data_IF_518735111210
#
_entry.id   IF_518735111210
#
_cell.length_a   1.000
_cell.length_b   1.000
_cell.length_c   1.000
_cell.angle_alpha   90.00
_cell.angle_beta   90.00
_cell.angle_gamma   90.00
#
_symmetry.space_group_name_H-M   'P 1'
#
loop_
_entity.id
_entity.type
_entity.pdbx_description
1 polymer ?
#
# COMPACT_ATOMS: atom_id res chain seq x y z
N UNK A 1 21.89 14.58 -4.58
CA UNK A 1 20.75 14.68 -3.79
C UNK A 1 20.77 15.36 -2.49
N UNK A 2 21.91 14.07 -1.33
CA UNK A 2 22.42 14.42 -0.35
C UNK A 2 22.81 15.74 -0.37
N UNK A 3 23.27 16.68 -1.09
CA UNK A 3 24.16 17.76 -1.07
C UNK A 3 23.14 18.58 -1.15
N UNK A 4 22.22 19.23 -1.78
CA UNK A 4 21.60 19.70 -1.94
C UNK A 4 20.83 20.29 -0.50
N UNK A 5 20.58 21.38 -0.90
CA UNK A 5 19.97 22.12 0.59
C UNK A 5 18.44 22.48 0.94
N UNK A 6 17.77 21.83 -0.43
CA UNK A 6 16.14 21.52 -0.57
C UNK A 6 15.80 20.66 -0.13
N UNK A 7 16.45 19.13 0.24
CA UNK A 7 16.14 18.07 0.03
C UNK A 7 16.68 17.76 1.88
N UNK A 8 15.30 17.29 2.77
CA UNK A 8 15.60 17.04 4.34
C UNK A 8 15.07 15.44 4.34
N UNK A 9 16.04 14.99 4.33
CA UNK A 9 15.84 12.97 5.19
C UNK A 9 15.28 12.13 3.52
N UNK A 10 15.10 11.05 4.21
CA UNK A 10 14.80 9.88 2.74
C UNK A 10 13.84 10.21 2.02
N UNK A 11 12.59 10.22 2.99
CA UNK A 11 11.18 10.98 2.00
C UNK A 11 11.42 11.82 1.13
N UNK A 12 11.90 13.18 1.30
CA UNK A 12 11.68 13.89 0.58
C UNK A 12 13.19 13.61 -0.69
N UNK A 13 13.84 12.59 -0.53
CA UNK A 13 15.04 11.77 -1.61
C UNK A 13 14.40 11.15 -2.56
N UNK A 14 13.25 10.51 -2.26
CA UNK A 14 12.42 9.40 -2.87
C UNK A 14 11.17 9.93 -3.62
N UNK A 15 10.43 10.96 -2.87
CA UNK A 15 9.32 11.99 -3.50
C UNK A 15 10.36 12.93 -4.48
N UNK A 16 11.02 13.36 -4.52
CA UNK A 16 12.04 13.83 -5.64
C UNK A 16 12.21 12.93 -6.78
N UNK A 17 12.49 11.91 -6.71
CA UNK A 17 12.78 10.76 -7.35
C UNK A 17 11.68 10.26 -8.54
N UNK A 18 10.76 10.00 -7.47
CA UNK A 18 9.39 9.13 -7.74
C UNK A 18 8.84 9.90 -9.35
N UNK A 19 8.25 11.41 -9.25
CA UNK A 19 7.93 12.10 -10.36
C UNK A 19 9.08 12.31 -11.20
N UNK A 20 10.17 12.32 -11.07
CA UNK A 20 11.42 12.05 -12.27
C UNK A 20 11.25 10.26 -13.12
N UNK A 21 10.83 9.21 -12.23
CA UNK A 21 11.10 8.44 -12.44
C UNK A 21 9.33 7.98 -13.58
N UNK A 22 8.13 8.93 -12.69
CA UNK A 22 7.14 8.66 -13.63
C UNK A 22 7.07 9.56 -14.63
N UNK A 23 7.55 10.77 -15.25
CA UNK A 23 7.33 11.27 -16.34
C UNK A 23 8.42 10.22 -17.11
N UNK A 24 9.32 9.59 -17.06
CA UNK A 24 10.41 8.72 -17.67
C UNK A 24 9.80 7.84 -18.39
N UNK A 25 9.02 6.94 -17.77
CA UNK A 25 7.88 5.88 -17.95
C UNK A 25 7.08 6.07 -18.28
N UNK A 26 6.56 7.49 -18.08
CA UNK A 26 4.96 7.91 -18.63
C UNK A 26 5.67 8.45 -20.25
N UNK A 27 6.68 9.01 -20.19
CA UNK A 27 7.04 9.46 -21.61
C UNK A 27 7.31 7.60 -22.51
N UNK A 28 7.90 6.95 -21.82
CA UNK A 28 8.36 5.37 -22.80
C UNK A 28 7.23 4.69 -23.36
N UNK A 29 5.63 5.00 -22.24
CA UNK A 29 4.34 4.49 -22.24
C UNK A 29 4.03 5.55 -23.80
N UNK A 30 3.95 6.58 -23.47
CA UNK A 30 3.48 7.53 -24.65
C UNK A 30 3.83 7.10 -25.63
N UNK A 31 5.19 6.50 -26.11
CA UNK A 31 5.73 5.97 -27.34
C UNK A 31 4.74 5.22 -28.27
N UNK A 32 4.46 4.02 -26.91
CA UNK A 32 4.04 2.53 -27.89
C UNK A 32 2.83 3.37 -27.73
N UNK A 33 1.73 4.10 -26.74
CA UNK A 33 0.71 4.66 -27.46
C UNK A 33 0.15 4.79 -28.40
N UNK A 34 1.05 6.02 -29.40
CA UNK A 34 1.63 6.44 -30.54
C UNK A 34 1.91 5.54 -31.23
N UNK A 35 2.06 4.02 -31.27
CA UNK A 35 2.40 3.67 -32.20
C UNK A 35 1.32 2.58 -32.30
N UNK A 36 0.39 2.22 -31.32
CA UNK A 36 -0.45 1.18 -31.56
C UNK A 36 -1.56 1.82 -31.49
N UNK A 37 -2.32 3.06 -30.78
CA UNK A 37 -3.31 3.84 -31.26
C UNK A 37 -3.61 4.35 -31.99
N UNK A 38 -4.16 4.17 -33.13
CA UNK A 38 -4.65 4.81 -34.19
C UNK A 38 -5.58 6.83 -33.71
N UNK A 39 -4.78 7.60 -34.07
CA UNK A 39 -5.14 9.10 -33.86
C UNK A 39 -4.69 9.09 -31.61
N UNK A 40 -4.08 8.92 -31.85
CA UNK A 40 -3.56 9.03 -30.21
C UNK A 40 -3.01 10.27 -30.14
N UNK A 41 -3.23 11.42 -29.21
CA UNK A 41 -3.19 12.49 -29.03
C UNK A 41 -1.96 12.63 -27.66
N UNK A 42 -0.47 13.01 -27.53
CA UNK A 42 0.29 13.10 -27.04
C UNK A 42 -0.14 13.94 -25.51
N UNK A 43 -0.51 13.36 -24.59
CA UNK A 43 -1.03 14.15 -23.11
C UNK A 43 -0.33 15.27 -22.87
N UNK A 44 1.25 15.07 -22.24
CA UNK A 44 2.21 15.63 -21.70
C UNK A 44 2.84 16.36 -23.24
N UNK A 45 2.19 18.23 -23.29
CA UNK A 45 2.86 18.93 -24.39
C UNK A 45 4.00 18.50 -24.68
N UNK A 46 4.19 18.20 -26.35
CA UNK A 46 5.80 18.03 -27.05
C UNK A 46 7.08 18.50 -26.65
N UNK A 47 6.97 19.80 -26.06
CA UNK A 47 8.24 20.22 -25.55
C UNK A 47 8.60 20.08 -23.58
N UNK A 48 7.33 19.46 -23.15
CA UNK A 48 7.29 19.37 -21.82
C UNK A 48 7.46 17.51 -21.32
N UNK A 49 7.77 16.86 -22.94
CA UNK A 49 8.18 15.11 -22.74
C UNK A 49 9.44 15.11 -22.18
N UNK A 50 9.59 13.95 -21.33
CA UNK A 50 11.06 13.60 -20.85
C UNK A 50 12.04 13.60 -21.65
N UNK A 51 11.86 13.10 -23.13
CA UNK A 51 12.61 13.17 -24.29
C UNK A 51 13.82 14.10 -24.84
N UNK A 52 12.04 15.59 -24.20
CA UNK A 52 12.75 17.06 -25.17
C UNK A 52 13.87 17.75 -24.17
N UNK A 53 13.27 17.25 -22.88
CA UNK A 53 14.04 17.77 -22.25
C UNK A 53 15.36 17.74 -20.98
N UNK A 54 14.83 16.49 -20.89
CA UNK A 54 15.73 15.65 -20.16
C UNK A 54 17.44 15.32 -20.32
N UNK A 55 16.93 14.81 -22.11
CA UNK A 55 18.07 13.96 -22.60
C UNK A 55 18.88 15.49 -22.86
N UNK A 56 20.59 14.88 -23.05
CA UNK A 56 21.59 15.39 -23.72
C UNK A 56 20.94 15.30 -25.04
N UNK A 57 21.58 16.04 -25.71
CA UNK A 57 21.28 16.33 -27.03
C UNK A 57 22.77 15.72 -28.06
N UNK A 58 22.66 15.42 -29.29
CA UNK A 58 23.75 15.14 -30.34
C UNK A 58 24.87 15.79 -29.54
N UNK A 59 25.06 17.16 -29.32
CA UNK A 59 26.14 18.33 -29.19
C UNK A 59 26.77 17.56 -27.47
N UNK A 60 25.95 16.80 -26.98
CA UNK A 60 26.40 17.05 -25.32
C UNK A 60 25.83 18.01 -24.73
N UNK A 61 24.82 18.63 -24.74
CA UNK A 61 24.43 20.04 -24.37
C UNK A 61 23.00 19.41 -23.39
N UNK A 62 23.01 19.84 -22.58
CA UNK A 62 21.80 19.62 -21.33
C UNK A 62 21.42 20.73 -20.64
N UNK A 63 20.34 21.04 -20.38
CA UNK A 63 19.71 21.61 -19.81
C UNK A 63 19.84 22.24 -17.93
N UNK A 64 20.69 22.85 -17.40
CA UNK A 64 21.45 22.51 -16.25
C UNK A 64 21.13 24.01 -15.76
N UNK A 65 21.89 24.10 -14.40
CA UNK A 65 21.72 25.06 -13.74
C UNK A 65 20.18 25.92 -13.43
N UNK A 66 20.50 26.99 -13.01
CA UNK A 66 19.07 28.15 -12.62
C UNK A 66 17.96 27.86 -13.86
N UNK A 67 18.26 27.87 -15.10
CA UNK A 67 17.45 27.56 -16.09
C UNK A 67 16.96 26.59 -15.92
N UNK A 68 17.21 24.73 -15.68
CA UNK A 68 16.76 23.76 -15.51
C UNK A 68 15.73 23.85 -14.20
N UNK A 69 16.57 24.58 -13.09
CA UNK A 69 15.52 25.04 -12.25
C UNK A 69 14.40 25.86 -12.43
N UNK A 70 14.27 26.90 -12.79
CA UNK A 70 12.89 27.82 -13.29
C UNK A 70 12.22 27.17 -14.73
N UNK A 71 12.71 26.06 -15.16
CA UNK A 71 11.98 25.43 -16.53
C UNK A 71 11.07 24.50 -15.19
N UNK A 72 11.60 23.55 -14.21
CA UNK A 72 10.92 22.55 -14.01
C UNK A 72 9.61 23.44 -12.88
N UNK A 73 10.24 24.28 -11.79
CA UNK A 73 9.46 25.00 -11.66
C UNK A 73 8.53 26.03 -11.99
N UNK A 74 8.68 26.60 -12.80
CA UNK A 74 8.00 27.72 -13.44
C UNK A 74 7.07 27.38 -14.96
N UNK A 75 7.56 26.04 -15.41
CA UNK A 75 6.90 25.97 -17.07
C UNK A 75 6.83 24.50 -16.41
N UNK A 76 7.02 23.47 -16.44
CA UNK A 76 6.84 21.93 -16.41
C UNK A 76 6.15 21.49 -15.23
N UNK A 77 5.45 21.96 -14.11
CA UNK A 77 5.55 21.33 -12.80
C UNK A 77 3.95 22.43 -13.14
N UNK A 78 3.42 23.71 -13.53
CA UNK A 78 2.66 24.47 -13.53
C UNK A 78 1.72 23.68 -13.95
N UNK A 79 2.29 23.63 -15.70
CA UNK A 79 1.38 22.93 -16.98
C UNK A 79 1.37 21.60 -16.67
N UNK A 80 1.64 20.67 -15.54
CA UNK A 80 1.13 19.14 -15.27
C UNK A 80 -0.07 19.34 -14.02
N UNK A 81 0.21 20.66 -13.68
CA UNK A 81 -0.64 20.87 -12.43
C UNK A 81 -2.05 21.72 -12.91
N UNK A 82 -1.92 21.83 -14.25
CA UNK A 82 -3.00 22.03 -14.80
C UNK A 82 -3.60 23.77 -15.22
N UNK A 83 -2.16 24.55 -14.52
CA UNK A 83 -2.02 26.03 -15.15
C UNK A 83 -1.65 26.46 -16.01
N UNK A 84 -2.07 27.70 -16.90
CA UNK A 84 -1.29 27.98 -17.35
C UNK A 84 -0.22 28.93 -17.35
N UNK A 85 0.51 28.65 -18.21
CA UNK A 85 1.88 29.02 -17.99
C UNK A 85 2.04 30.85 -19.58
N UNK A 86 1.99 31.91 -18.29
CA UNK A 86 1.86 32.87 -19.91
C UNK A 86 3.54 33.69 -19.71
N UNK A 87 3.26 34.88 -20.82
CA UNK A 87 4.00 35.77 -21.19
C UNK A 87 3.62 36.63 -21.02
N UNK A 88 3.40 37.93 -20.37
CA UNK A 88 2.26 38.87 -20.62
C UNK A 88 1.06 38.54 -20.72
N UNK A 89 0.20 38.88 -21.68
CA UNK A 89 -0.68 37.87 -21.90
C UNK A 89 -1.02 36.92 -22.65
N UNK A 90 -0.23 36.74 -23.27
CA UNK A 90 0.69 35.21 -24.00
C UNK A 90 0.48 33.83 -23.45
N UNK A 91 -0.64 33.43 -23.55
CA UNK A 91 -0.50 32.04 -22.83
C UNK A 91 0.87 30.82 -24.16
N UNK A 92 1.60 30.16 -23.45
CA UNK A 92 3.13 30.08 -23.81
C UNK A 92 2.34 28.43 -23.94
N UNK A 93 2.33 27.71 -22.73
CA UNK A 93 1.71 26.80 -22.58
C UNK A 93 0.39 26.18 -21.86
N UNK A 94 -0.58 25.69 -22.68
CA UNK A 94 -1.78 25.58 -21.59
C UNK A 94 -1.51 24.50 -20.81
N UNK A 95 -1.95 24.20 -19.73
CA UNK A 95 -2.01 23.66 -18.21
C UNK A 95 -3.27 22.39 -18.30
N UNK A 96 -2.73 20.90 -18.32
CA UNK A 96 -3.62 19.90 -18.09
C UNK A 96 -5.03 20.19 -17.61
N UNK A 97 -5.71 20.28 -18.37
CA UNK A 97 -7.39 20.13 -18.00
C UNK A 97 -7.93 19.06 -17.89
N UNK A 98 -8.73 18.78 -16.66
CA UNK A 98 -9.69 17.90 -16.31
C UNK A 98 -10.88 17.87 -16.10
N UNK A 99 -11.88 17.47 -17.14
CA UNK A 99 -13.94 17.82 -16.87
C UNK A 99 -13.94 15.89 -16.75
N UNK A 100 -15.62 15.61 -16.59
CA UNK A 100 -16.00 14.62 -16.65
C UNK A 100 -15.51 13.56 -17.55
N UNK A 101 -15.55 14.43 -18.64
CA UNK A 101 -14.93 13.72 -20.23
C UNK A 101 -14.25 13.63 -20.42
N UNK A 102 -13.02 13.94 -19.45
CA UNK A 102 -11.55 13.93 -20.18
C UNK A 102 -11.03 11.99 -19.76
N UNK A 103 -10.50 11.76 -20.86
CA UNK A 103 -9.44 10.26 -20.85
C UNK A 103 -8.79 10.25 -19.53
N UNK A 104 -8.71 8.90 -19.22
CA UNK A 104 -8.05 8.97 -17.65
C UNK A 104 -6.88 9.32 -17.63
N UNK A 105 -5.59 8.64 -18.81
CA UNK A 105 -4.50 8.95 -19.01
C UNK A 105 -4.44 10.07 -18.70
N UNK A 106 -5.39 11.35 -18.88
CA UNK A 106 -4.95 12.31 -18.98
C UNK A 106 -5.15 13.32 -17.08
N UNK A 107 -6.28 12.71 -17.19
CA UNK A 107 -6.51 12.54 -15.51
C UNK A 107 -5.46 11.87 -14.49
N UNK A 108 -4.87 11.00 -14.75
CA UNK A 108 -4.11 9.95 -13.86
C UNK A 108 -2.49 11.55 -13.87
N UNK A 109 -1.92 11.94 -15.07
CA UNK A 109 -0.99 13.03 -15.18
C UNK A 109 -1.23 14.02 -14.03
N UNK A 110 -2.61 14.56 -14.35
CA UNK A 110 -2.89 15.84 -13.71
C UNK A 110 -3.18 15.49 -11.87
N UNK A 111 -3.72 14.68 -11.57
CA UNK A 111 -3.48 13.87 -10.41
C UNK A 111 -2.17 13.86 -9.56
N UNK A 112 -1.88 13.11 -10.34
CA UNK A 112 -0.34 12.49 -9.88
C UNK A 112 0.69 14.00 -9.60
N UNK A 113 0.48 14.93 -10.25
CA UNK A 113 1.40 16.28 -9.91
C UNK A 113 0.78 17.15 -9.35
N UNK A 114 -0.76 17.06 -9.01
CA UNK A 114 -1.26 18.21 -8.12
C UNK A 114 -0.39 18.63 -6.60
N UNK A 115 -0.05 17.99 -6.31
CA UNK A 115 0.57 18.25 -4.97
C UNK A 115 1.94 17.59 -4.66
N UNK A 116 2.55 17.63 -6.14
CA UNK A 116 4.07 17.29 -6.14
C UNK A 116 4.98 18.25 -6.63
N UNK A 117 6.15 18.23 -5.88
CA UNK A 117 6.75 19.59 -5.55
C UNK A 117 8.74 19.21 -6.08
N UNK A 118 8.82 19.65 -6.56
CA UNK A 118 10.18 19.79 -6.76
C UNK A 118 11.07 20.52 -5.81
N UNK A 119 11.37 19.77 -4.73
CA UNK A 119 12.51 20.25 -3.16
C UNK A 119 14.13 20.44 -3.36
N UNK A 120 14.24 20.16 -5.20
CA UNK A 120 15.85 20.11 -5.16
C UNK A 120 15.94 22.34 -5.39
N UNK A 121 17.36 22.60 -4.70
CA UNK A 121 17.26 23.91 -4.87
C UNK A 121 18.96 24.34 -6.12
N UNK A 122 19.35 23.48 -6.19
CA UNK A 122 20.45 23.50 -6.83
C UNK A 122 19.95 22.35 -8.46
N UNK A 123 20.43 23.57 -9.73
CA UNK A 123 19.69 23.51 -10.89
C UNK A 123 21.16 22.06 -11.05
N UNK A 124 22.10 21.94 -10.77
CA UNK A 124 23.51 21.04 -11.17
C UNK A 124 23.01 19.47 -10.23
N UNK A 125 22.64 19.89 -9.40
CA UNK A 125 22.72 18.71 -8.41
C UNK A 125 21.53 17.93 -9.27
N UNK A 126 20.44 18.61 -9.54
CA UNK A 126 19.24 18.26 -10.36
C UNK A 126 19.52 17.69 -11.45
N UNK A 127 20.15 18.55 -12.41
CA UNK A 127 20.73 17.61 -13.85
C UNK A 127 21.43 16.06 -13.50
N UNK A 128 22.15 16.63 -12.46
CA UNK A 128 22.75 15.24 -12.24
C UNK A 128 22.01 13.55 -11.68
N UNK A 129 21.04 13.75 -10.99
CA UNK A 129 19.64 13.43 -10.77
C UNK A 129 19.13 12.26 -12.18
N UNK A 130 18.59 13.93 -12.83
CA UNK A 130 18.42 13.53 -14.37
C UNK A 130 18.80 12.54 -15.16
N UNK A 131 20.44 12.78 -15.28
CA UNK A 131 21.17 11.68 -16.03
C UNK A 131 21.50 10.73 -15.46
N UNK A 132 21.03 10.14 -14.19
CA UNK A 132 20.54 8.95 -13.78
C UNK A 132 19.30 8.31 -13.93
N UNK A 133 18.88 8.97 -13.88
CA UNK A 133 17.12 8.73 -14.53
C UNK A 133 17.14 8.42 -15.90
N UNK A 134 17.99 9.30 -16.69
CA UNK A 134 17.98 9.16 -17.96
C UNK A 134 18.46 7.56 -18.37
N UNK A 135 19.80 7.75 -18.17
CA UNK A 135 20.27 5.87 -18.56
C UNK A 135 19.18 4.95 -17.85
N UNK A 136 18.79 4.89 -17.37
CA UNK A 136 17.07 3.65 -17.75
C UNK A 136 16.71 2.97 -18.51
N UNK A 137 16.83 2.49 -19.25
CA UNK A 137 15.68 2.12 -20.61
C UNK A 137 15.09 0.86 -20.42
N UNK A 138 13.57 1.88 -20.28
CA UNK A 138 12.50 1.07 -20.21
C UNK A 138 11.87 0.40 -21.59
N UNK A 139 12.42 0.29 -22.63
CA UNK A 139 11.79 0.04 -24.10
C UNK A 139 11.85 -1.34 -24.35
N UNK A 140 12.82 -2.22 -23.64
CA UNK A 140 12.72 -3.74 -22.73
C UNK A 140 11.94 -4.00 -22.24
N UNK A 141 11.09 -5.27 -22.52
CA UNK A 141 10.50 -5.61 -21.47
C UNK A 141 10.57 -6.56 -20.51
N UNK A 142 11.74 -6.96 -20.69
CA UNK A 142 12.74 -7.46 -19.34
C UNK A 142 13.43 -6.11 -18.68
N UNK A 143 13.83 -5.14 -18.96
CA UNK A 143 14.33 -4.34 -18.08
C UNK A 143 13.40 -3.70 -17.68
N UNK A 144 12.15 -2.80 -18.00
CA UNK A 144 10.86 -2.61 -17.57
C UNK A 144 10.56 -3.54 -15.92
N UNK A 145 10.65 -5.12 -16.40
CA UNK A 145 10.36 -5.67 -14.82
C UNK A 145 11.57 -5.63 -14.45
N UNK A 146 12.47 -5.99 -14.75
CA UNK A 146 13.95 -5.82 -13.64
C UNK A 146 13.75 -4.32 -13.35
N UNK A 147 13.55 -3.13 -13.79
CA UNK A 147 12.84 -2.40 -12.99
C UNK A 147 11.58 -2.39 -12.04
N UNK A 148 10.89 -2.96 -11.75
CA UNK A 148 9.49 -2.95 -11.10
C UNK A 148 10.36 -3.42 -9.65
N UNK A 149 11.76 -4.31 -10.04
CA UNK A 149 12.43 -5.05 -8.60
C UNK A 149 13.04 -3.93 -8.13
N UNK A 150 13.63 -3.12 -9.01
CA UNK A 150 14.44 -2.02 -8.37
C UNK A 150 13.28 -1.15 -7.90
N UNK A 151 12.04 -0.82 -8.34
CA UNK A 151 11.55 -0.12 -7.33
C UNK A 151 11.00 -0.50 -6.09
N UNK A 152 10.47 -1.89 -6.49
CA UNK A 152 9.95 -2.21 -4.84
C UNK A 152 11.00 -2.42 -3.97
N UNK A 153 12.49 -2.06 -4.18
CA UNK A 153 13.51 -2.28 -3.32
C UNK A 153 13.53 -0.28 -3.13
N UNK A 154 12.97 0.47 -3.82
CA UNK A 154 12.89 2.09 -3.39
C UNK A 154 11.98 2.22 -2.16
N UNK A 155 10.99 1.56 -2.40
CA UNK A 155 9.67 1.49 -1.85
C UNK A 155 9.72 0.82 -0.48
N UNK A 156 10.77 -0.23 -0.47
CA UNK A 156 10.77 -0.92 0.81
C UNK A 156 11.90 -0.23 1.62
N UNK A 157 12.44 0.68 1.16
CA UNK A 157 13.40 1.70 1.87
C UNK A 157 12.57 3.00 2.56
N UNK A 158 11.36 2.80 2.14
CA UNK A 158 10.43 4.01 2.55
C UNK A 158 10.11 3.11 3.93
N UNK A 159 9.95 2.19 4.10
CA UNK A 159 9.24 1.38 6.15
C UNK A 159 10.26 1.68 7.05
N UNK A 160 12.06 2.44 6.28
CA UNK A 160 12.52 3.24 7.64
C UNK A 160 12.81 4.63 7.54
N UNK A 161 12.10 5.08 6.33
CA UNK A 161 11.96 6.66 6.90
C UNK A 161 11.00 7.15 7.46
N UNK A 162 10.98 7.40 8.70
CA UNK A 162 9.76 7.64 9.73
C UNK A 162 8.68 7.40 9.37
N UNK A 163 7.61 8.68 9.57
CA UNK A 163 6.22 8.86 9.29
C UNK A 163 6.10 8.02 8.35
N UNK A 164 6.70 8.37 7.06
CA UNK A 164 6.78 7.23 5.59
C UNK A 164 6.12 6.24 5.54
N UNK A 165 6.40 5.50 6.54
CA UNK A 165 7.07 3.86 6.63
C UNK A 165 5.31 3.29 6.44
N UNK A 166 4.46 4.48 7.44
CA UNK A 166 2.84 3.70 6.97
C UNK A 166 2.45 3.73 5.78
N UNK A 167 2.81 4.19 4.63
CA UNK A 167 2.33 3.89 3.06
C UNK A 167 3.26 1.97 2.94
N UNK A 168 4.18 1.46 3.39
CA UNK A 168 4.48 0.22 2.97
C UNK A 168 4.06 -0.86 3.54
N UNK A 169 3.36 -1.59 3.40
CA UNK A 169 2.96 -2.88 3.75
C UNK A 169 4.25 -3.83 3.52
N UNK A 170 4.43 -4.72 4.44
CA UNK A 170 5.48 -5.53 3.97
C UNK A 170 5.45 -6.66 3.04
N UNK A 171 6.12 -6.82 1.80
CA UNK A 171 5.58 -7.73 0.67
C UNK A 171 5.43 -9.71 0.70
N UNK A 172 5.89 -9.75 2.28
CA UNK A 172 5.54 -10.86 2.95
C UNK A 172 4.17 -11.19 2.86
N UNK A 173 3.44 -9.82 3.48
CA UNK A 173 1.79 -9.78 4.41
C UNK A 173 0.69 -10.09 2.75
N UNK A 174 1.37 -8.75 2.12
CA UNK A 174 0.27 -8.66 0.77
C UNK A 174 0.27 -9.53 -0.29
N UNK A 175 1.66 -10.45 -0.44
CA UNK A 175 1.86 -12.13 -0.82
C UNK A 175 1.13 -13.41 -0.46
N UNK A 176 1.09 -13.35 0.88
CA UNK A 176 0.20 -14.32 1.22
C UNK A 176 -1.37 -14.23 1.75
N UNK A 177 -1.56 -12.88 1.94
CA UNK A 177 -2.83 -12.81 1.73
C UNK A 177 -3.40 -12.94 0.34
N UNK A 178 -2.62 -12.28 -0.91
CA UNK A 178 -3.29 -12.73 -1.88
C UNK A 178 -3.62 -14.26 -1.98
N UNK A 179 -2.19 -14.88 -1.70
CA UNK A 179 -2.22 -15.92 -2.06
C UNK A 179 -3.38 -16.99 -0.91
N UNK A 180 -3.54 -16.57 0.08
CA UNK A 180 -4.86 -17.19 0.27
C UNK A 180 -6.61 -17.13 0.03
N UNK A 181 -5.95 -15.77 -0.39
CA UNK A 181 -7.69 -15.21 -1.12
C UNK A 181 -7.34 -16.20 -2.11
N UNK A 182 -6.90 -16.70 -2.89
CA UNK A 182 -7.11 -17.38 -4.45
C UNK A 182 -7.88 -16.41 -5.68
N UNK A 183 -7.14 -15.64 -5.69
CA UNK A 183 -7.44 -14.56 -7.11
C UNK A 183 -8.19 -15.67 -8.28
N UNK A 184 -9.56 -15.21 -9.00
CA UNK A 184 -9.62 -15.77 -10.39
C UNK A 184 -9.91 -14.24 -11.33
N UNK A 185 -9.50 -14.57 -12.86
CA UNK A 185 -9.79 -13.94 -13.85
C UNK A 185 -11.20 -13.70 -13.58
N UNK A 186 -11.68 -12.29 -14.28
CA UNK A 186 -12.80 -11.54 -13.93
C UNK A 186 -13.38 -11.01 -13.04
N UNK A 187 -12.89 -11.36 -11.35
CA UNK A 187 -12.47 -10.58 -10.28
C UNK A 187 -12.24 -9.45 -10.43
N UNK A 188 -13.50 -8.75 -9.79
CA UNK A 188 -12.77 -7.08 -9.33
C UNK A 188 -12.17 -7.04 -7.71
N UNK A 189 -11.15 -6.52 -7.64
CA UNK A 189 -10.27 -6.48 -6.14
C UNK A 189 -10.68 -5.24 -6.21
N UNK A 190 -10.37 -4.30 -4.53
CA UNK A 190 -10.75 -2.95 -4.19
C UNK A 190 -9.45 -3.12 -3.03
N UNK A 191 -8.95 -2.09 -3.01
CA UNK A 191 -8.25 -1.34 -2.00
C UNK A 191 -7.96 -0.18 -1.54
N UNK A 192 -8.92 0.15 -0.58
CA UNK A 192 -9.69 1.57 0.03
C UNK A 192 -8.30 2.56 0.62
N UNK A 193 -7.63 2.12 0.97
CA UNK A 193 -5.86 2.96 1.26
C UNK A 193 -4.77 2.46 0.73
N UNK A 194 -4.60 2.12 -0.76
CA UNK A 194 -3.66 1.41 -1.38
C UNK A 194 -2.40 1.30 -1.33
N UNK A 195 -1.79 3.08 -0.59
CA UNK A 195 -0.87 3.34 -0.31
C UNK A 195 0.15 3.64 -1.76
N UNK A 196 1.35 2.33 -1.36
CA UNK A 196 2.19 2.23 -2.88
C UNK A 196 1.46 1.05 -3.26
N UNK A 197 0.83 0.40 -3.24
CA UNK A 197 -0.15 -0.58 -4.14
C UNK A 197 0.39 -2.32 -4.30
N UNK A 198 0.92 -2.18 -2.92
CA UNK A 198 1.50 -3.45 -2.33
C UNK A 198 0.39 -4.64 -2.55
N UNK A 199 -1.19 -4.37 -2.11
CA UNK A 199 -2.07 -5.53 -2.32
C UNK A 199 -2.08 -5.74 -4.07
N UNK A 200 -2.10 -4.90 -4.85
CA UNK A 200 -2.55 -4.52 -5.84
C UNK A 200 -1.46 -5.54 -6.45
N UNK A 201 -0.37 -4.70 -6.26
CA UNK A 201 0.63 -5.69 -7.07
C UNK A 201 0.85 -6.97 -7.11
N UNK A 202 0.86 -7.27 -5.73
CA UNK A 202 0.63 -9.37 -5.23
C UNK A 202 -0.94 -9.50 -5.70
N UNK A 203 -2.13 -9.10 -5.87
CA UNK A 203 -3.30 -9.56 -7.02
C UNK A 203 -2.45 -9.78 -8.02
N UNK A 204 -2.38 -8.56 -8.50
CA UNK A 204 -1.43 -8.84 -10.19
C UNK A 204 -0.80 -9.75 -10.36
N UNK A 205 0.23 -10.73 -9.29
CA UNK A 205 0.79 -11.70 -9.46
C UNK A 205 0.76 -12.59 -9.58
N UNK A 206 -0.71 -12.93 -9.11
CA UNK A 206 -1.05 -13.85 -8.63
C UNK A 206 -2.37 -14.16 -10.08
N UNK A 207 -2.84 -13.29 -10.30
CA UNK A 207 -3.84 -13.23 -11.82
C UNK A 207 -2.40 -13.57 -13.32
N UNK A 208 -1.38 -12.94 -13.26
CA UNK A 208 -0.96 -13.07 -13.91
C UNK A 208 -0.27 -14.55 -14.54
N UNK A 209 -0.71 -15.19 -13.73
CA UNK A 209 -0.15 -16.83 -13.83
C UNK A 209 -1.70 -17.68 -14.63
N UNK A 210 -2.61 -17.04 -14.72
CA UNK A 210 -3.88 -17.18 -15.66
C UNK A 210 -4.17 -16.86 -16.77
N UNK A 211 -2.92 -15.57 -17.07
CA UNK A 211 -3.12 -14.89 -18.53
C UNK A 211 -2.85 -15.75 -19.80
N UNK A 212 -3.69 -16.07 -20.40
CA UNK A 212 -3.38 -17.02 -21.58
C UNK A 212 -3.40 -16.28 -23.05
N UNK A 213 -4.09 -14.81 -23.61
CA UNK A 213 -4.51 -14.34 -24.32
C UNK A 213 -4.87 -13.20 -24.17
N UNK A 214 -5.26 -11.95 -25.12
CA UNK A 214 -5.46 -10.63 -25.11
C UNK A 214 -6.78 -10.20 -24.10
N UNK A 215 -8.11 -11.10 -24.04
CA UNK A 215 -9.29 -11.37 -23.54
C UNK A 215 -8.90 -11.33 -21.87
N UNK A 216 -7.69 -12.49 -21.47
CA UNK A 216 -7.38 -12.26 -20.05
C UNK A 216 -6.94 -11.75 -19.54
N UNK A 217 -5.76 -11.04 -20.36
CA UNK A 217 -5.07 -9.55 -20.03
C UNK A 217 -6.15 -8.42 -19.74
N UNK A 218 -6.71 -8.48 -20.47
CA UNK A 218 -7.66 -7.45 -20.25
C UNK A 218 -8.37 -7.33 -19.14
N UNK A 219 -8.89 -8.61 -18.75
CA UNK A 219 -9.87 -8.87 -17.72
C UNK A 219 -9.04 -8.59 -16.31
N UNK A 220 -7.51 -8.85 -16.48
CA UNK A 220 -6.44 -8.62 -15.19
C UNK A 220 -6.36 -7.06 -15.01
N UNK A 221 -6.08 -6.04 -16.69
CA UNK A 221 -5.82 -5.09 -16.17
C UNK A 221 -7.29 -4.10 -15.86
N UNK A 222 -8.22 -4.74 -15.84
CA UNK A 222 -9.44 -4.43 -15.38
C UNK A 222 -10.00 -5.07 -13.52
N UNK A 223 -9.20 -5.82 -13.45
CA UNK A 223 -9.65 -6.28 -12.29
C UNK A 223 -9.20 -5.61 -11.01
N UNK A 224 -8.05 -4.43 -11.45
CA UNK A 224 -7.98 -3.55 -10.12
C UNK A 224 -8.93 -2.16 -9.55
N UNK A 225 -9.19 -1.90 -8.45
CA UNK A 225 -9.70 -0.38 -7.98
C UNK A 225 -9.00 -0.06 -7.11
N UNK A 226 -8.65 1.29 -6.68
CA UNK A 226 -7.64 1.69 -5.37
C UNK A 226 -7.91 3.12 -5.26
N UNK A 227 -7.64 3.37 -4.09
CA UNK A 227 -8.37 4.44 -3.69
C UNK A 227 -7.02 5.20 -2.49
N UNK A 228 -6.24 6.31 -2.99
CA UNK A 228 -4.92 6.99 -1.90
C UNK A 228 -5.49 8.49 -1.49
N UNK A 229 -5.47 8.45 -0.14
CA UNK A 229 -5.85 9.84 -0.09
C UNK A 229 -4.78 10.93 0.20
N UNK A 230 -3.20 10.36 0.28
CA UNK A 230 -2.46 11.34 0.22
C UNK A 230 -1.29 10.95 -0.96
N UNK A 231 -1.13 12.76 -1.42
CA UNK A 231 -0.65 12.68 -2.87
C UNK A 231 0.80 11.71 -3.11
N UNK A 232 1.84 12.03 -2.29
CA UNK A 232 2.94 11.18 -1.97
C UNK A 232 2.78 9.38 -2.81
N UNK A 233 2.42 8.93 -1.04
CA UNK A 233 1.58 7.09 -2.12
C UNK A 233 0.87 7.56 -3.13
N UNK A 234 -0.20 8.26 -3.31
CA UNK A 234 -0.70 7.85 -4.84
C UNK A 234 0.51 8.24 -6.06
N UNK A 235 1.53 8.96 -5.27
CA UNK A 235 2.53 8.53 -6.83
C UNK A 235 3.16 7.90 -6.73
N UNK A 236 3.34 7.05 -5.66
CA UNK A 236 4.14 5.92 -5.84
C UNK A 236 3.25 4.85 -6.04
N UNK A 237 2.39 4.77 -5.84
CA UNK A 237 0.89 3.75 -6.37
C UNK A 237 0.97 3.52 -7.99
N UNK A 238 0.66 4.75 -8.42
CA UNK A 238 0.23 5.54 -9.86
C UNK A 238 1.84 4.52 -10.39
N UNK A 239 2.70 5.37 -10.01
CA UNK A 239 3.82 4.50 -11.31
C UNK A 239 4.47 3.10 -11.04
N UNK A 240 4.21 3.03 -10.03
CA UNK A 240 4.05 1.11 -9.42
C UNK A 240 3.57 0.21 -10.42
N UNK A 241 1.90 0.88 -10.75
CA UNK A 241 1.02 0.63 -11.54
C UNK A 241 1.73 0.41 -13.66
N UNK A 242 1.93 1.33 -13.56
CA UNK A 242 2.83 1.80 -14.88
C UNK A 242 3.88 0.68 -15.09
N UNK A 243 5.10 0.94 -14.22
CA UNK A 243 5.55 -0.49 -14.25
C UNK A 243 5.83 -1.93 -14.18
N UNK A 244 4.33 -2.16 -13.95
CA UNK A 244 3.55 -3.55 -13.97
C UNK A 244 2.91 -3.10 -15.04
N UNK A 245 2.55 -2.56 -16.33
CA UNK A 245 2.04 -2.62 -17.55
C UNK A 245 0.71 -2.37 -17.81
N UNK A 246 0.01 -1.63 -16.43
CA UNK A 246 -1.16 -1.28 -16.02
C UNK A 246 -1.26 -0.04 -16.67
N UNK A 247 -1.80 0.24 -18.07
CA UNK A 247 -1.75 1.54 -18.54
C UNK A 247 -2.96 2.38 -18.13
N UNK A 248 -3.78 1.99 -17.40
CA UNK A 248 -4.73 2.78 -17.02
C UNK A 248 -4.84 2.21 -15.65
N UNK A 249 -4.44 2.58 -15.06
CA UNK A 249 -4.83 1.98 -13.54
C UNK A 249 -6.27 2.58 -12.72
N UNK A 250 -7.08 2.04 -12.31
CA UNK A 250 -8.36 2.35 -11.83
C UNK A 250 -7.36 2.61 -10.52
N UNK A 251 -6.89 3.71 -10.26
CA UNK A 251 -6.10 4.13 -8.68
C UNK A 251 -7.04 5.68 -8.92
N UNK A 252 -7.24 5.84 -7.71
CA UNK A 252 -8.23 7.35 -7.41
C UNK A 252 -7.35 7.98 -5.82
N UNK A 253 -6.89 9.43 -6.46
CA UNK A 253 -6.41 9.97 -5.41
C UNK A 253 -7.93 10.85 -4.68
N UNK A 254 -8.15 10.14 -3.65
CA UNK A 254 -9.35 10.27 -3.02
C UNK A 254 -9.68 10.07 -1.59
N UNK A 255 -10.53 10.45 -0.49
CA UNK A 255 -10.57 9.96 0.66
C UNK A 255 -11.94 8.94 0.71
N UNK A 256 -11.79 7.89 0.84
CA UNK A 256 -12.76 6.69 1.08
C UNK A 256 -13.74 6.84 1.74
N UNK A 257 -13.08 7.42 2.94
CA UNK A 257 -14.52 7.94 4.45
C UNK A 257 -15.09 8.57 3.86
N UNK A 258 -15.55 10.19 2.87
CA UNK A 258 -16.04 10.97 2.42
C UNK A 258 -17.23 10.58 1.49
N UNK A 259 -17.75 9.37 2.04
CA UNK A 259 -19.05 9.00 1.04
C UNK A 259 -20.11 8.04 2.24
N UNK A 260 -20.90 8.86 2.15
CA UNK A 260 -21.86 8.26 3.01
C UNK A 260 -22.34 6.77 2.57
N UNK A 261 -22.37 5.46 3.61
CA UNK A 261 -21.96 4.72 3.71
C UNK A 261 -23.16 3.79 3.44
N UNK A 262 -24.27 4.19 3.41
CA UNK A 262 -25.61 3.83 3.03
C UNK A 262 -25.86 4.20 1.22
N UNK A 263 -25.42 4.61 0.82
CA UNK A 263 -25.35 5.34 -0.73
C UNK A 263 -24.98 4.43 -1.43
N UNK A 264 -24.01 3.44 -1.27
CA UNK A 264 -23.31 2.41 -2.17
C UNK A 264 -24.56 1.24 -2.45
N UNK A 265 -24.47 0.93 -3.70
CA UNK A 265 -25.13 0.34 -4.52
C UNK A 265 -24.25 -1.33 -4.59
N UNK A 266 -25.23 -2.32 -5.28
CA UNK A 266 -24.35 -3.31 -5.65
C UNK A 266 -23.38 -3.21 -7.03
N UNK A 267 -23.52 -1.86 -7.90
CA UNK A 267 -22.40 -1.62 -8.83
C UNK A 267 -21.12 -0.86 -8.02
N UNK A 268 -21.33 -0.91 -6.72
CA UNK A 268 -20.27 -0.29 -6.24
C UNK A 268 -19.46 -1.31 -5.51
N UNK A 269 -20.11 -2.61 -5.18
CA UNK A 269 -19.22 -3.53 -4.36
C UNK A 269 -18.26 -4.20 -5.33
N UNK A 270 -17.12 -5.47 -5.02
CA UNK A 270 -15.69 -5.73 -4.99
C UNK A 270 -15.96 -7.25 -4.66
N UNK A 271 -15.24 -8.54 -5.62
CA UNK A 271 -15.47 -9.42 -5.71
C UNK A 271 -14.87 -9.50 -4.10
N UNK A 272 -13.51 -9.33 -4.55
CA UNK A 272 -12.51 -9.34 -3.47
C UNK A 272 -11.94 -7.50 -2.48
N UNK A 273 -11.94 -7.82 -1.48
CA UNK A 273 -11.14 -6.74 -1.36
C UNK A 273 -10.01 -7.14 0.07
N UNK A 274 -8.98 -6.87 -0.50
CA UNK A 274 -7.54 -6.45 0.63
C UNK A 274 -7.02 -5.47 1.05
N UNK A 275 -6.85 -5.45 2.02
CA UNK A 275 -6.23 -3.72 2.25
C UNK A 275 -5.65 -3.99 3.89
N UNK A 276 -4.74 -3.14 4.54
CA UNK A 276 -4.15 -2.62 5.29
C UNK A 276 -4.77 -1.12 5.78
N UNK A 277 -5.77 -1.16 6.40
CA UNK A 277 -6.29 -0.18 6.82
C UNK A 277 -4.75 0.96 7.54
N UNK A 278 -5.45 2.50 7.26
CA UNK A 278 -4.14 3.15 8.15
C UNK A 278 -4.77 3.28 10.02
N UNK A 279 -4.21 2.82 10.74
CA UNK A 279 -4.37 2.61 12.37
C UNK A 279 -3.35 3.47 13.30
N UNK A 280 -4.55 3.69 14.39
CA UNK A 280 -3.49 4.88 14.82
C UNK A 280 -3.97 6.56 14.74
N UNK A 281 -4.90 6.58 13.42
CA UNK A 281 -5.35 7.71 13.19
C UNK A 281 -7.10 7.97 13.76
N UNK A 282 -7.48 9.13 13.92
CA UNK A 282 -8.80 9.59 14.38
C UNK A 282 -9.16 10.44 13.43
N UNK A 283 -10.79 10.00 13.02
CA UNK A 283 -11.77 10.97 12.10
C UNK A 283 -12.23 11.95 12.95
N UNK A 284 -12.56 13.27 12.13
CA UNK A 284 -13.36 14.08 12.96
C UNK A 284 -14.74 13.78 12.48
N UNK A 285 -15.65 14.53 13.59
CA UNK A 285 -17.38 14.19 13.31
C UNK A 285 -18.02 15.23 11.93
N UNK A 286 -16.98 15.45 11.05
CA UNK A 286 -17.77 15.68 9.64
C UNK A 286 -17.24 14.18 9.34
N UNK A 287 -16.38 13.54 9.38
CA UNK A 287 -15.98 11.82 8.50
C UNK A 287 -17.02 10.78 9.10
N UNK A 288 -17.16 10.90 10.76
CA UNK A 288 -18.18 10.03 11.27
C UNK A 288 -19.46 10.31 10.82
N UNK A 289 -19.83 11.15 10.42
CA UNK A 289 -21.03 11.43 10.12
C UNK A 289 -21.66 10.74 8.39
N UNK A 290 -20.75 10.44 7.65
CA UNK A 290 -20.96 9.25 6.74
C UNK A 290 -21.43 8.14 7.07
N UNK A 291 -21.22 7.63 8.36
CA UNK A 291 -21.67 6.37 8.98
C UNK A 291 -22.86 6.28 9.50
N UNK A 292 -23.83 5.45 9.84
CA UNK A 292 -24.58 5.08 10.59
C UNK A 292 -24.29 4.97 11.90
N UNK A 293 -25.10 5.50 13.24
CA UNK A 293 -25.05 6.16 14.30
C UNK A 293 -24.38 5.32 15.20
N UNK A 294 -24.30 3.76 14.50
CA UNK A 294 -24.21 2.57 15.56
C UNK A 294 -22.44 1.98 14.83
N UNK A 295 -21.71 2.39 13.66
CA UNK A 295 -21.03 1.87 13.10
C UNK A 295 -20.00 3.45 13.62
N UNK A 296 -20.42 4.51 13.52
CA UNK A 296 -19.37 5.57 13.48
C UNK A 296 -18.41 5.72 14.72
N UNK A 297 -17.16 5.48 14.47
CA UNK A 297 -16.11 6.12 15.00
C UNK A 297 -15.28 6.45 14.84
N UNK A 298 -14.13 7.26 15.93
CA UNK A 298 -13.25 8.07 16.01
C UNK A 298 -11.57 7.39 15.37
N UNK A 299 -11.96 6.35 14.98
CA UNK A 299 -10.47 5.56 14.96
C UNK A 299 -10.67 5.10 13.27
N UNK A 300 -9.81 5.32 12.19
CA UNK A 300 -9.86 5.11 10.88
C UNK A 300 -10.17 3.85 10.70
N UNK A 301 -9.79 2.74 11.25
CA UNK A 301 -9.46 1.61 11.12
C UNK A 301 -10.61 0.88 10.91
N UNK A 302 -11.47 1.29 12.35
CA UNK A 302 -12.97 0.63 12.56
C UNK A 302 -13.94 1.52 11.31
N UNK A 303 -14.08 2.83 11.15
CA UNK A 303 -14.80 2.89 9.77
C UNK A 303 -14.23 2.26 8.53
N UNK A 304 -13.44 2.18 8.34
CA UNK A 304 -12.03 1.08 7.53
C UNK A 304 -12.99 0.02 6.92
N UNK A 305 -12.94 -0.69 8.49
CA UNK A 305 -14.56 -1.92 8.07
C UNK A 305 -15.61 -2.25 8.09
N UNK A 306 -15.70 -0.71 8.26
CA UNK A 306 -17.92 -0.63 8.00
C UNK A 306 -17.42 -0.43 6.53
N UNK A 307 -16.85 -0.16 6.22
CA UNK A 307 -16.57 0.48 4.25
C UNK A 307 -16.25 -1.20 3.60
N UNK A 308 -15.16 -1.78 4.15
CA UNK A 308 -15.03 -2.83 3.49
C UNK A 308 -16.71 -4.16 3.47
N UNK A 309 -17.08 -3.92 4.92
CA UNK A 309 -18.63 -4.77 4.70
C UNK A 309 -19.29 -4.52 3.84
N UNK A 310 -19.43 -3.43 3.51
CA UNK A 310 -21.05 -2.82 2.74
C UNK A 310 -20.10 -2.57 1.72
N UNK A 311 -19.00 -2.70 1.16
CA UNK A 311 -18.59 -2.72 -0.26
C UNK A 311 -18.28 -4.02 -0.83
N UNK A 312 -18.06 -5.28 -0.05
CA UNK A 312 -18.27 -6.46 -0.45
C UNK A 312 -19.36 -7.09 -1.05
N UNK A 313 -19.16 -7.35 -1.90
CA UNK A 313 -20.01 -8.11 -3.07
C UNK A 313 -20.85 -9.65 -2.01
N UNK A 314 -21.77 -9.71 -2.48
CA UNK A 314 -22.74 -11.31 -1.89
C UNK A 314 -21.67 -12.53 -2.52
N UNK A 315 -21.34 -13.48 -1.82
CA UNK A 315 -20.44 -14.50 -1.68
C UNK A 315 -18.54 -13.69 -1.77
N UNK A 316 -18.26 -12.44 -2.15
CA UNK A 316 -17.13 -12.04 -2.02
C UNK A 316 -16.67 -12.31 -0.60
N UNK A 317 -15.35 -11.92 -0.48
CA UNK A 317 -14.26 -12.36 0.28
C UNK A 317 -13.21 -11.66 0.38
N UNK A 318 -12.61 -11.21 1.99
CA UNK A 318 -11.64 -9.98 2.31
C UNK A 318 -10.95 -10.67 2.92
N UNK A 319 -9.62 -9.57 2.67
CA UNK A 319 -8.57 -10.08 4.08
C UNK A 319 -7.84 -8.46 4.28
N UNK A 320 -7.98 -8.14 5.77
CA UNK A 320 -7.40 -6.93 6.31
C UNK A 320 -6.78 -7.05 7.30
N UNK A 321 -5.51 -6.50 7.38
CA UNK A 321 -4.57 -6.31 8.23
C UNK A 321 -5.59 -5.36 9.49
N UNK A 322 -5.16 -5.75 10.98
CA UNK A 322 -5.94 -4.90 11.65
C UNK A 322 -4.87 -4.75 12.94
N UNK A 323 -4.89 -3.60 13.70
CA UNK A 323 -4.03 -3.86 15.42
C UNK A 323 -4.63 -4.67 15.97
N UNK A 324 -3.80 -5.49 17.21
CA UNK A 324 -4.58 -5.73 18.40
C UNK A 324 -5.59 -4.66 19.03
N UNK A 325 -5.81 -3.79 19.28
CA UNK A 325 -6.28 -2.91 19.78
C UNK A 325 -8.14 -2.99 19.09
N UNK A 326 -8.04 -3.77 17.67
CA UNK A 326 -9.41 -3.94 17.18
C UNK A 326 -9.79 -5.04 17.93
N UNK A 327 -9.34 -6.33 17.87
CA UNK A 327 -10.02 -7.43 18.30
C UNK A 327 -9.98 -7.03 19.46
N UNK A 328 -9.36 -6.81 20.68
CA UNK A 328 -9.40 -6.84 22.11
C UNK A 328 -10.75 -5.42 22.36
N UNK A 329 -10.66 -4.22 21.56
CA UNK A 329 -11.31 -3.10 22.18
C UNK A 329 -12.78 -3.11 22.40
N UNK A 330 -13.72 -2.76 23.22
CA UNK A 330 -14.45 -3.29 23.59
C UNK A 330 -15.37 -1.74 24.09
N UNK A 331 -14.91 -0.79 23.17
CA UNK A 331 -15.95 0.62 23.04
C UNK A 331 -16.89 0.17 21.99
N UNK A 332 -18.23 0.55 22.29
CA UNK A 332 -19.31 0.49 20.88
C UNK A 332 -19.46 -0.01 19.65
N UNK A 333 -18.89 1.26 19.03
CA UNK A 333 -18.55 1.28 17.59
C UNK A 333 -17.38 -0.01 16.91
N UNK A 334 -16.36 -0.36 17.85
CA UNK A 334 -16.08 -1.73 17.60
C UNK A 334 -17.09 -2.77 18.16
N UNK A 335 -17.56 -3.10 18.99
CA UNK A 335 -18.35 -3.73 19.43
C UNK A 335 -19.11 -4.18 18.19
N UNK A 336 -19.89 -3.08 17.90
CA UNK A 336 -21.26 -3.19 17.12
C UNK A 336 -20.45 -4.00 15.57
N UNK A 337 -19.49 -3.33 14.96
CA UNK A 337 -18.33 -3.28 14.09
C UNK A 337 -18.33 -5.22 13.99
N UNK A 338 -17.84 -5.41 14.99
CA UNK A 338 -17.48 -7.05 15.10
C UNK A 338 -18.68 -8.11 14.84
N UNK A 339 -19.67 -7.39 16.20
CA UNK A 339 -20.86 -7.93 16.03
C UNK A 339 -21.54 -8.51 14.74
N UNK A 340 -21.11 -7.23 13.92
CA UNK A 340 -21.90 -7.24 12.56
C UNK A 340 -21.01 -8.50 11.64
N UNK A 341 -19.53 -8.33 11.80
CA UNK A 341 -19.01 -9.10 10.91
C UNK A 341 -19.06 -10.36 11.49
N UNK A 342 -19.27 -10.83 13.09
CA UNK A 342 -19.33 -12.00 13.09
C UNK A 342 -21.00 -12.50 12.27
N UNK A 343 -22.22 -11.83 13.03
CA UNK A 343 -23.51 -12.28 12.80
C UNK A 343 -23.74 -12.10 11.41
N UNK A 344 -23.38 -11.05 10.32
CA UNK A 344 -23.35 -11.30 9.01
C UNK A 344 -22.92 -11.60 7.71
N UNK A 345 -21.32 -12.12 8.28
CA UNK A 345 -20.29 -12.45 7.41
C UNK A 345 -19.78 -13.65 8.22
N UNK A 346 -19.05 -14.35 7.24
CA UNK A 346 -18.49 -15.51 7.98
C UNK A 346 -17.11 -15.54 7.99
N UNK A 347 -16.79 -14.74 9.24
CA UNK A 347 -15.09 -14.90 9.58
C UNK A 347 -14.29 -16.38 10.15
N UNK A 348 -13.80 -16.53 9.22
CA UNK A 348 -13.18 -18.11 8.80
C UNK A 348 -12.06 -17.76 9.51
N UNK A 349 -11.08 -16.83 9.75
CA UNK A 349 -9.95 -16.87 10.05
C UNK A 349 -9.28 -15.58 10.70
N UNK A 350 -8.70 -15.74 11.71
CA UNK A 350 -7.60 -14.84 12.16
C UNK A 350 -6.06 -15.26 12.88
N UNK A 351 -5.36 -14.45 11.36
CA UNK A 351 -3.95 -15.23 11.67
C UNK A 351 -3.33 -13.49 12.24
N UNK A 352 -2.50 -13.94 13.48
CA UNK A 352 -1.70 -13.07 14.51
C UNK A 352 -0.34 -13.12 13.85
N UNK A 353 0.00 -12.20 13.23
CA UNK A 353 1.80 -11.92 13.08
C UNK A 353 2.63 -11.14 14.55
N UNK A 354 4.21 -11.64 14.04
CA UNK A 354 4.88 -11.16 15.43
C UNK A 354 4.95 -9.55 15.26
N UNK A 355 5.16 -9.26 16.04
CA UNK A 355 5.05 -7.75 16.38
C UNK A 355 6.07 -6.96 15.77
N UNK A 356 7.24 -7.35 15.42
CA UNK A 356 8.84 -7.06 14.49
C UNK A 356 8.43 -6.63 13.22
N UNK A 357 7.32 -7.11 12.12
CA UNK A 357 6.53 -7.76 11.11
C UNK A 357 7.22 -6.33 10.57
N UNK A 358 6.18 -5.24 11.02
CA UNK A 358 6.11 -4.01 10.45
C UNK A 358 7.11 -2.89 11.21
N UNK A 359 8.43 -3.55 11.90
CA UNK A 359 9.43 -2.60 12.12
C UNK A 359 10.47 -1.85 10.83
N UNK A 360 10.98 -0.53 11.19
CA UNK A 360 11.03 -0.19 12.25
C UNK A 360 9.96 1.07 12.08
N UNK A 361 8.96 0.81 11.40
CA UNK A 361 7.86 1.81 11.47
C UNK A 361 6.67 2.31 12.71
N UNK A 362 6.18 0.39 13.40
CA UNK A 362 5.39 0.07 14.34
C UNK A 362 6.07 -1.28 15.08
N UNK A 363 5.54 -1.13 16.25
CA UNK A 363 6.19 -2.66 17.24
C UNK A 363 4.61 -2.65 17.51
N UNK A 364 3.71 -2.18 17.24
CA UNK A 364 2.41 -3.04 17.23
C UNK A 364 1.79 -4.07 16.82
N UNK A 365 1.82 -5.04 17.43
CA UNK A 365 0.97 -6.67 16.94
C UNK A 365 -0.18 -6.43 15.92
N UNK A 366 0.14 -7.02 14.60
CA UNK A 366 -1.01 -7.04 13.71
C UNK A 366 -1.97 -8.24 13.72
N UNK A 367 -3.14 -8.60 13.18
CA UNK A 367 -3.28 -9.94 12.54
C UNK A 367 -4.19 -9.21 11.51
N UNK A 368 -4.67 -10.60 10.76
CA UNK A 368 -4.76 -11.12 9.50
C UNK A 368 -6.15 -11.43 9.70
N UNK A 369 -7.03 -10.64 8.84
CA UNK A 369 -8.72 -11.15 9.33
C UNK A 369 -9.11 -11.71 8.07
N UNK A 370 -9.56 -13.05 7.84
CA UNK A 370 -10.38 -13.58 6.98
C UNK A 370 -11.85 -13.72 6.97
N UNK A 371 -12.58 -13.30 5.92
CA UNK A 371 -13.68 -13.63 5.89
C UNK A 371 -14.27 -13.62 4.83
N UNK A 372 -15.59 -14.02 4.53
CA UNK A 372 -16.18 -13.66 2.70
C UNK A 372 -18.14 -13.95 3.45
N UNK A 373 -18.56 -12.81 2.10
CA UNK A 373 -19.80 -12.70 2.50
C UNK A 373 -21.14 -14.03 1.90
N UNK A 374 -20.78 -14.87 2.56
CA UNK A 374 -21.60 -16.19 2.45
C UNK A 374 -22.64 -16.21 3.20
N UNK A 375 -22.39 -16.26 4.60
CA UNK A 375 -23.37 -16.67 5.53
C UNK A 375 -22.94 -16.33 6.76
N UNK A 376 -23.67 -16.20 8.37
CA UNK A 376 -23.35 -15.88 9.50
C UNK A 376 -22.05 -16.87 9.44
N UNK A 377 -20.96 -16.44 10.80
CA UNK A 377 -19.92 -17.18 10.95
C UNK A 377 -19.93 -18.27 12.07
N UNK A 378 -20.23 -19.14 11.82
CA UNK A 378 -20.55 -20.51 12.41
C UNK A 378 -19.35 -20.77 13.88
N UNK A 379 -18.09 -20.79 13.22
CA UNK A 379 -16.70 -21.26 13.77
C UNK A 379 -15.71 -20.46 13.35
N UNK A 380 -14.55 -19.70 14.02
CA UNK A 380 -13.73 -19.08 13.51
C UNK A 380 -11.84 -19.45 14.22
N UNK A 381 -11.34 -20.02 13.49
CA UNK A 381 -9.99 -20.40 13.65
C UNK A 381 -8.74 -19.31 13.97
N UNK A 382 -8.19 -19.48 14.72
CA UNK A 382 -7.44 -18.61 15.36
C UNK A 382 -5.60 -19.32 15.25
N UNK A 383 -5.00 -18.38 14.56
CA UNK A 383 -3.18 -19.13 14.04
C UNK A 383 -2.59 -17.97 14.66
N UNK A 384 -1.47 -18.41 15.12
CA UNK A 384 -0.12 -17.79 15.42
C UNK A 384 1.29 -18.01 14.66
N UNK A 385 1.54 -16.80 13.67
CA UNK A 385 2.71 -16.95 12.96
C UNK A 385 3.74 -16.91 13.93
N UNK A 386 4.76 -17.89 14.42
CA UNK A 386 5.74 -17.56 15.36
C UNK A 386 7.22 -16.94 14.82
N UNK A 387 8.09 -16.79 15.17
CA UNK A 387 9.63 -16.01 15.15
C UNK A 387 10.40 -17.10 14.70
N UNK A 388 11.04 -17.11 13.46
CA UNK A 388 11.57 -18.30 13.43
C UNK A 388 12.68 -18.11 14.55
N UNK A 389 13.46 -19.91 14.55
CA UNK A 389 14.25 -19.81 15.87
C UNK A 389 15.81 -19.25 15.97
N UNK A 390 16.10 -19.18 14.60
CA UNK A 390 17.79 -18.80 14.00
C UNK A 390 17.49 -16.92 14.57
N UNK A 391 16.22 -16.42 14.83
CA UNK A 391 16.51 -14.86 15.43
C UNK A 391 15.22 -15.11 16.31
N UNK A 392 15.10 -13.10 16.84
CA UNK A 392 14.63 -12.82 18.13
C UNK A 392 13.59 -12.20 17.77
N UNK A 393 13.74 -11.40 16.56
CA UNK A 393 13.11 -10.56 15.61
C UNK A 393 13.17 -10.07 13.88
N UNK A 394 12.10 -9.59 13.92
CA UNK A 394 12.09 -9.14 11.74
C UNK A 394 12.79 -8.09 11.90
N UNK A 395 13.80 -7.71 11.17
CA UNK A 395 14.27 -6.15 10.79
C UNK A 395 14.03 -6.01 9.44
N UNK A 396 14.74 -4.38 9.58
CA UNK A 396 15.31 -4.69 7.76
C UNK A 396 16.08 -4.93 7.53
N UNK A 397 17.17 -5.24 7.82
CA UNK A 397 18.09 -6.19 7.43
C UNK A 397 17.63 -7.98 7.10
N UNK A 398 16.77 -8.20 7.82
CA UNK A 398 15.98 -9.80 7.97
C UNK A 398 14.48 -9.68 7.87
N UNK A 399 14.33 -9.26 6.67
CA UNK A 399 12.62 -8.80 7.08
C UNK A 399 11.77 -10.01 7.02
N UNK A 400 10.88 -10.20 7.22
CA UNK A 400 9.61 -11.64 6.78
C UNK A 400 9.80 -11.69 5.41
N UNK A 401 9.77 -12.74 5.28
CA UNK A 401 9.63 -13.32 3.53
C UNK A 401 8.43 -14.12 3.48
N UNK A 402 7.98 -14.21 2.44
CA UNK A 402 6.88 -15.45 2.28
C UNK A 402 6.88 -16.83 2.90
N UNK A 403 8.16 -17.31 2.72
CA UNK A 403 8.18 -18.38 3.06
C UNK A 403 8.08 -19.11 4.99
N UNK A 404 8.01 -17.64 5.62
CA UNK A 404 7.80 -17.96 7.05
C UNK A 404 6.43 -17.96 7.09
N UNK A 405 5.49 -17.88 6.46
CA UNK A 405 4.13 -18.47 6.25
C UNK A 405 3.67 -19.97 5.90
N UNK A 406 5.04 -20.63 5.30
CA UNK A 406 4.72 -22.23 5.17
C UNK A 406 3.69 -23.15 5.83
N UNK A 407 4.05 -22.75 7.13
CA UNK A 407 4.10 -23.82 8.17
C UNK A 407 2.29 -22.95 8.35
N UNK A 408 1.77 -21.74 8.21
CA UNK A 408 0.46 -21.30 8.30
C UNK A 408 -0.20 -22.25 7.11
N UNK A 409 0.32 -21.91 5.46
CA UNK A 409 -0.13 -22.16 4.33
C UNK A 409 -0.14 -23.91 4.12
N UNK A 410 0.24 -24.04 4.96
CA UNK A 410 0.64 -26.17 5.11
C UNK A 410 -0.96 -26.48 6.13
N UNK A 411 -0.99 -25.50 7.12
CA UNK A 411 -1.86 -25.61 8.00
C UNK A 411 -3.38 -25.43 7.53
N UNK A 412 -3.63 -24.49 6.76
CA UNK A 412 -4.67 -23.99 6.39
C UNK A 412 -5.69 -25.18 5.31
N UNK A 413 -4.69 -26.09 4.76
CA UNK A 413 -5.29 -26.54 3.97
C UNK A 413 -5.75 -28.06 4.77
N UNK A 414 -5.04 -28.28 6.25
CA UNK A 414 -5.73 -29.20 6.49
C UNK A 414 -5.62 -28.82 8.49
N UNK A 415 -6.64 -28.08 8.66
CA UNK A 415 -6.49 -27.24 9.75
C UNK A 415 -7.04 -28.67 10.82
N UNK A 416 -5.85 -28.09 12.23
CA UNK A 416 -6.11 -28.99 13.38
C UNK A 416 -5.94 -27.70 14.01
N UNK A 417 -6.37 -27.94 15.47
CA UNK A 417 -5.90 -27.33 16.59
C UNK A 417 -4.32 -27.90 16.85
N UNK A 418 -3.79 -26.65 17.22
CA UNK A 418 -2.31 -27.20 17.67
C UNK A 418 -2.41 -26.07 19.29
N UNK A 419 -1.89 -27.00 20.06
CA UNK A 419 -1.52 -27.04 21.12
C UNK A 419 -0.28 -26.16 21.98
N UNK A 420 -0.25 -25.14 22.93
CA UNK A 420 1.47 -25.00 22.70
C UNK A 420 1.64 -24.91 24.36
N UNK A 421 1.64 -25.49 24.93
CA UNK A 421 1.96 -25.34 26.70
C UNK A 421 0.93 -25.31 27.33
N UNK A 422 0.63 -23.92 27.83
CA UNK A 422 -1.16 -23.55 28.48
C UNK A 422 -1.84 -22.82 27.69
N UNK A 423 -1.52 -22.33 26.41
CA UNK A 423 -1.78 -21.88 25.30
C UNK A 423 -2.08 -22.80 23.63
N UNK A 424 -1.91 -22.33 22.89
CA UNK A 424 -2.22 -22.71 21.82
C UNK A 424 -1.91 -22.04 20.28
N UNK A 425 -1.47 -22.44 19.50
CA UNK A 425 -0.59 -22.34 18.11
C UNK A 425 -1.27 -21.47 17.42
N UNK A 426 -2.65 -22.88 17.35
CA UNK A 426 -4.32 -22.71 16.53
C UNK A 426 -5.18 -23.48 17.28
N UNK A 427 -6.06 -22.41 17.15
CA UNK A 427 -7.86 -23.08 18.03
C UNK A 427 -9.13 -22.61 16.77
N UNK A 428 -9.68 -23.24 17.00
CA UNK A 428 -11.36 -22.81 16.57
C UNK A 428 -12.56 -22.44 18.08
N UNK A 429 -12.82 -21.13 17.45
CA UNK A 429 -13.75 -21.03 18.22
C UNK A 429 -15.13 -20.85 17.87
N UNK A 430 -16.30 -20.92 18.71
CA UNK A 430 -17.70 -21.01 17.75
C UNK A 430 -18.17 -19.25 17.73
N UNK A 431 -19.21 -18.85 17.23
CA UNK A 431 -19.60 -17.91 16.77
C UNK A 431 -20.56 -17.35 18.28
N UNK A 432 -20.69 -18.35 18.55
CA UNK A 432 -22.16 -18.14 20.11
C UNK A 432 -20.70 -17.55 21.40
N UNK A 433 -19.85 -18.52 21.71
CA UNK A 433 -18.80 -18.33 22.49
C UNK A 433 -17.98 -16.47 22.15
N UNK A 434 -17.45 -16.51 20.90
CA UNK A 434 -17.08 -15.22 20.78
C UNK A 434 -17.96 -13.76 20.98
N UNK A 435 -19.19 -14.06 20.84
CA UNK A 435 -20.50 -13.11 20.95
C UNK A 435 -20.87 -13.03 22.37
N UNK A 436 -21.13 -13.99 23.10
CA UNK A 436 -21.62 -14.06 24.30
C UNK A 436 -20.79 -14.49 25.07
N UNK A 437 -20.06 -15.26 25.06
CA UNK A 437 -19.10 -15.79 26.49
C UNK A 437 -17.71 -14.72 26.49
N UNK A 438 -17.35 -14.07 25.29
CA UNK A 438 -16.58 -13.01 25.20
C UNK A 438 -16.68 -11.37 24.51
N UNK A 439 -17.90 -11.56 24.74
CA UNK A 439 -18.42 -10.13 24.52
C UNK A 439 -17.65 -9.51 22.90
N UNK A 440 -17.91 -10.45 22.20
CA UNK A 440 -17.02 -9.47 21.02
C UNK A 440 -15.32 -9.24 21.17
N UNK A 441 -14.77 -9.51 21.88
CA UNK A 441 -13.72 -9.96 22.47
C UNK A 441 -13.07 -10.81 21.52
N UNK A 442 -12.20 -10.49 19.95
CA UNK A 442 -11.71 -11.76 19.39
C UNK A 442 -9.83 -11.83 19.46
N UNK A 443 -9.38 -11.08 20.79
CA UNK A 443 -8.27 -11.54 20.30
C UNK A 443 -7.86 -12.81 21.39
N UNK A 444 -8.32 -13.28 20.75
CA UNK A 444 -7.83 -15.22 21.04
C UNK A 444 -6.94 -16.02 20.40
N UNK A 445 -5.76 -15.24 19.67
CA UNK A 445 -4.51 -15.52 18.83
C UNK A 445 -4.09 -15.95 20.29
N UNK A 446 -3.13 -17.02 20.75
CA UNK A 446 -2.22 -17.64 21.53
C UNK A 446 -1.42 -16.70 21.77
N UNK A 447 -0.27 -16.76 22.89
CA UNK A 447 1.04 -16.36 22.97
C UNK A 447 2.06 -17.88 22.75
N UNK A 448 3.63 -17.20 22.22
CA UNK A 448 4.31 -18.14 22.41
C UNK A 448 4.32 -18.67 23.68
N UNK A 449 5.11 -19.98 23.93
CA UNK A 449 5.22 -20.23 25.53
C UNK A 449 6.59 -20.20 25.48
N UNK A 450 7.02 -19.15 26.69
CA UNK A 450 8.23 -18.84 27.03
C UNK A 450 8.89 -19.99 27.73
N UNK A 451 9.51 -20.97 27.43
CA UNK A 451 10.27 -21.29 28.46
C UNK A 451 11.02 -20.59 29.51
N UNK A 452 10.72 -20.19 30.73
CA UNK A 452 11.95 -19.57 31.59
C UNK A 452 13.18 -20.37 31.18
N UNK A 453 14.38 -19.91 30.46
CA UNK A 453 16.06 -20.12 30.96
C UNK A 453 15.86 -20.45 32.74
N UNK A 454 15.69 -21.07 33.35
CA UNK A 454 16.37 -21.42 34.40
C UNK A 454 17.56 -20.92 34.24
N UNK A 455 18.31 -19.18 34.52
CA UNK A 455 19.56 -19.31 34.76
C UNK A 455 20.03 -20.18 35.83
N UNK A 456 20.81 -20.78 35.49
CA UNK A 456 22.06 -21.49 37.02
C UNK A 456 21.90 -19.98 37.74
N UNK A 457 21.90 -20.27 38.91
CA UNK A 457 22.47 -19.58 40.34
C UNK A 457 23.30 -18.82 40.28
N UNK A 458 24.69 -19.49 39.71
CA UNK A 458 25.97 -18.75 39.51
C UNK A 458 25.91 -18.08 38.27
N UNK A 459 25.20 -17.96 37.04
CA UNK A 459 25.23 -17.09 36.27
C UNK A 459 24.44 -15.82 36.40
N UNK A 460 23.57 -15.58 37.40
CA UNK A 460 23.16 -14.43 37.72
C UNK A 460 23.67 -13.75 38.62
N UNK A 461 25.35 -14.31 38.84
CA UNK A 461 26.00 -13.35 40.01
C UNK A 461 27.02 -12.90 39.06
N UNK A 462 27.31 -13.38 38.40
CA UNK A 462 27.89 -12.03 37.09
C UNK A 462 27.87 -11.06 36.27
N UNK A 463 26.45 -11.05 36.62
CA UNK A 463 26.11 -9.48 36.29
C UNK A 463 25.68 -8.80 37.08
N UNK A 464 26.06 -9.31 38.76
CA UNK A 464 25.71 -8.23 39.39
C UNK A 464 27.41 -7.99 40.34
N UNK A 465 28.31 -8.18 39.39
CA UNK A 465 30.15 -7.25 39.70
C UNK A 465 30.40 -5.76 38.88
N UNK A 466 30.32 -4.86 39.44
CA UNK A 466 30.96 -3.66 39.78
C UNK A 466 30.63 -2.58 38.24
N UNK A 467 29.71 -1.71 38.95
CA UNK A 467 29.96 -0.13 38.95
C UNK A 467 29.94 0.52 39.93
N UNK A 468 31.54 0.77 40.18
CA UNK A 468 31.72 1.64 41.64
C UNK A 468 32.32 2.93 40.98
N UNK A 469 31.63 3.48 40.34
CA UNK A 469 31.85 5.29 39.85
C UNK A 469 31.14 5.75 39.57
N UNK A 470 30.37 6.52 40.88
CA UNK A 470 29.45 7.18 40.75
C UNK A 470 28.73 7.80 42.02
N UNK A 471 30.27 8.01 43.03
CA UNK A 471 29.97 9.25 43.99
C UNK A 471 31.33 9.79 43.77
N UNK A 472 31.31 10.94 43.21
CA UNK A 472 32.05 12.26 43.57
C UNK A 472 31.79 13.09 42.92
#
# INVERSE_FOLDING_TARGET
>A
MRMDAGINGDAQRIEQMVWMLFLKVYDAKEDDWELNEDAYESIIPEDLRWRNWAKTDSNGHAMTGDKLLNFVNNILFPVLKGNDVKDGDAVLYEGIKVTPDTPIKKAIVKSTFEDANNYMKDGVYLRQVIDVIDEIEFDDVKESHAFGFVYEEILRELQSAGSSGEFYTPRAVTEFMALMIKPQLGEKMADFACGTGGFITSWLGQLSKQVTDTTAQKQLDDSIYGVEKKPFPYLLCVTNMLLHDIEVPNIYHMNSLKHNLLDYTDDDKFDVILMNPPYGGHEDKSIQGFFPDDLASSETADLFMSVIMYRLKKNGRAAVVVPDGFLFGLDNAKVNIKKKLISQFNLHTVVRLPGSVFSPYTSITTNLLFFDNTKPTTETWFYRVDIPSDRKHFSKTKPMELKHFDDCVAWWNDRKEIPDGENFKAQKFTAEYLLNEQGCNIDLCGYPHEEEEILDPMDTCQYHHFRPDLLS
#
